data_IF_823243775727
#
_entry.id   IF_823243775727
#
_cell.length_a   1.000
_cell.length_b   1.000
_cell.length_c   1.000
_cell.angle_alpha   90.00
_cell.angle_beta   90.00
_cell.angle_gamma   90.00
#
_symmetry.space_group_name_H-M   'P 1'
#
loop_
_entity.id
_entity.type
_entity.pdbx_description
1 polymer ?
#
# COMPACT_ATOMS: atom_id res chain seq x y z
N UNK A 1 -75.40 22.99 18.54
CA UNK A 1 -75.65 21.89 17.89
C UNK A 1 -74.33 22.52 16.79
N UNK A 2 -73.21 21.76 17.01
CA UNK A 2 -71.60 22.21 16.88
C UNK A 2 -71.52 21.64 15.16
N UNK A 3 -71.77 22.15 14.07
CA UNK A 3 -71.40 21.74 12.68
C UNK A 3 -69.69 21.65 12.67
N UNK A 4 -69.42 20.18 12.76
CA UNK A 4 -68.25 19.58 11.98
C UNK A 4 -68.66 19.86 10.55
N UNK A 5 -67.31 20.41 9.69
CA UNK A 5 -67.19 21.20 8.52
C UNK A 5 -66.04 19.44 7.64
N UNK A 6 -66.12 19.11 7.04
CA UNK A 6 -65.38 17.39 7.18
C UNK A 6 -64.26 18.23 6.12
N UNK A 7 -62.60 17.83 6.75
CA UNK A 7 -61.66 18.63 6.07
C UNK A 7 -61.32 17.74 5.03
N UNK A 8 -61.59 18.36 3.90
CA UNK A 8 -60.73 17.89 2.48
C UNK A 8 -59.25 17.98 2.62
N UNK A 9 -58.71 16.70 2.70
CA UNK A 9 -57.46 16.68 2.35
C UNK A 9 -57.22 16.06 1.28
N UNK A 10 -56.99 17.12 0.23
CA UNK A 10 -56.60 17.04 -1.29
C UNK A 10 -55.33 15.73 -1.56
N UNK A 11 -55.79 14.87 -2.34
CA UNK A 11 -54.98 13.53 -2.33
C UNK A 11 -53.61 14.12 -3.13
N UNK A 12 -53.56 15.30 -4.08
CA UNK A 12 -51.93 15.63 -4.41
C UNK A 12 -51.15 16.21 -3.40
N UNK A 13 -51.65 16.46 -1.76
CA UNK A 13 -50.95 16.59 -1.18
C UNK A 13 -50.18 15.27 -0.27
N UNK A 14 -51.40 14.44 -0.01
CA UNK A 14 -50.78 13.48 0.34
C UNK A 14 -49.63 12.57 -0.55
N UNK A 15 -50.04 12.81 -1.68
CA UNK A 15 -48.81 12.28 -2.54
C UNK A 15 -47.43 12.92 -2.89
N UNK A 16 -47.43 14.21 -2.66
CA UNK A 16 -46.68 14.97 -2.85
C UNK A 16 -45.47 15.12 -0.97
N UNK A 17 -46.53 14.41 0.03
CA UNK A 17 -45.94 14.31 1.45
C UNK A 17 -44.88 13.17 1.03
N UNK A 18 -45.84 12.48 0.58
CA UNK A 18 -45.03 10.67 0.53
C UNK A 18 -44.12 10.81 -0.50
N UNK A 19 -43.74 11.44 -1.99
CA UNK A 19 -42.75 11.71 -2.50
C UNK A 19 -41.26 12.70 -1.88
N UNK A 20 -42.10 13.47 -1.12
CA UNK A 20 -40.58 14.03 0.24
C UNK A 20 -40.15 13.05 1.09
N UNK A 21 -41.21 12.39 1.44
CA UNK A 21 -40.64 11.55 2.44
C UNK A 21 -39.89 10.02 1.79
N UNK A 22 -39.83 9.85 0.93
CA UNK A 22 -39.01 9.19 -0.40
C UNK A 22 -37.84 9.75 -0.78
N UNK A 23 -38.00 10.99 -0.83
CA UNK A 23 -36.27 12.09 -0.75
C UNK A 23 -35.91 12.23 0.28
N UNK A 24 -36.04 12.04 1.46
CA UNK A 24 -35.52 11.49 3.05
C UNK A 24 -34.75 10.28 2.37
N UNK A 25 -34.42 9.60 1.45
CA UNK A 25 -32.94 8.54 1.90
C UNK A 25 -32.06 9.15 2.60
N UNK A 26 -32.10 8.31 4.18
CA UNK A 26 -31.29 8.99 5.05
C UNK A 26 -30.17 8.88 4.64
N UNK A 27 -29.27 9.72 4.78
CA UNK A 27 -27.91 10.14 4.57
C UNK A 27 -27.14 9.74 5.74
N UNK A 28 -27.76 8.57 6.43
CA UNK A 28 -26.78 8.16 7.30
C UNK A 28 -25.46 7.56 6.84
N UNK A 29 -24.48 8.12 7.38
CA UNK A 29 -23.06 7.59 7.03
C UNK A 29 -23.13 6.38 7.56
N UNK A 30 -22.77 5.65 6.07
CA UNK A 30 -22.35 4.15 6.29
C UNK A 30 -20.92 3.73 6.66
N UNK A 31 -20.94 2.86 7.89
CA UNK A 31 -19.78 2.56 8.89
C UNK A 31 -19.24 1.53 7.87
N UNK A 32 -17.73 2.51 7.59
CA UNK A 32 -16.35 1.58 7.09
C UNK A 32 -15.43 1.65 8.00
N UNK A 33 -15.29 -0.04 7.68
CA UNK A 33 -13.96 -0.34 8.93
C UNK A 33 -12.76 -0.88 7.91
N UNK A 34 -11.51 -0.19 8.37
CA UNK A 34 -10.35 -0.29 7.64
C UNK A 34 -9.80 -1.74 8.60
N UNK A 35 -9.08 -2.70 8.39
CA UNK A 35 -8.22 -3.42 9.21
C UNK A 35 -7.20 -3.41 8.42
N UNK A 36 -5.98 -2.89 8.99
CA UNK A 36 -4.63 -2.26 8.64
C UNK A 36 -3.94 -3.80 9.10
N UNK A 37 -3.01 -4.70 8.39
CA UNK A 37 -2.42 -5.36 8.71
C UNK A 37 -0.88 -4.76 9.45
N UNK A 38 -0.42 -3.38 9.32
CA UNK A 38 0.54 -3.20 9.98
C UNK A 38 0.67 -2.01 11.50
N UNK A 39 1.22 -1.15 11.85
CA UNK A 39 1.04 -0.21 12.75
C UNK A 39 0.76 1.10 11.97
N UNK A 40 0.06 2.34 12.61
CA UNK A 40 0.36 3.30 11.88
C UNK A 40 1.56 4.62 11.41
N UNK A 41 2.63 3.89 12.71
CA UNK A 41 4.04 4.29 12.34
C UNK A 41 4.39 4.53 11.00
N UNK A 42 3.93 3.30 10.24
CA UNK A 42 4.61 3.43 8.74
C UNK A 42 3.83 4.21 7.97
N UNK A 43 5.05 5.14 7.10
CA UNK A 43 4.82 5.77 6.03
C UNK A 43 3.90 5.21 5.36
N UNK A 44 3.76 4.18 4.79
CA UNK A 44 2.76 3.61 4.19
C UNK A 44 1.06 3.29 4.36
N UNK A 45 0.96 3.55 5.71
CA UNK A 45 -0.12 3.17 6.64
C UNK A 45 -0.71 4.68 6.55
N UNK A 46 0.23 5.22 7.09
CA UNK A 46 -0.35 7.01 7.01
C UNK A 46 -0.74 7.61 5.30
N UNK A 47 -0.15 7.16 4.59
CA UNK A 47 -0.31 7.28 3.52
C UNK A 47 -1.94 6.98 2.97
N UNK A 48 -1.92 5.65 2.97
CA UNK A 48 -3.34 5.89 2.30
C UNK A 48 -4.58 5.58 3.31
N UNK A 49 -4.19 5.77 4.89
CA UNK A 49 -5.00 6.36 5.89
C UNK A 49 -5.35 7.61 5.51
N UNK A 50 -4.39 8.65 5.36
CA UNK A 50 -4.95 9.88 4.97
C UNK A 50 -5.62 10.17 3.44
N UNK A 51 -5.72 9.48 2.59
CA UNK A 51 -6.11 9.27 1.31
C UNK A 51 -7.42 8.55 1.68
N UNK A 52 -7.46 7.94 2.63
CA UNK A 52 -9.24 7.46 3.20
C UNK A 52 -9.65 7.86 3.63
N UNK A 53 -9.22 9.06 4.50
CA UNK A 53 -9.95 9.92 5.39
C UNK A 53 -10.63 11.08 4.40
N UNK A 54 -9.46 11.86 3.27
CA UNK A 54 -9.60 12.71 2.55
C UNK A 54 -10.84 12.39 1.97
N UNK A 55 -11.12 11.28 1.60
CA UNK A 55 -12.28 10.76 0.46
C UNK A 55 -13.59 10.35 1.41
N UNK A 56 -13.14 9.15 2.11
CA UNK A 56 -14.63 8.91 3.24
C UNK A 56 -15.21 9.44 3.95
N UNK A 57 -14.09 10.22 5.01
CA UNK A 57 -14.94 10.45 6.36
C UNK A 57 -15.73 11.75 6.07
N UNK A 58 -15.62 12.54 5.40
CA UNK A 58 -16.22 13.51 5.05
C UNK A 58 -18.09 13.12 4.78
N UNK A 59 -18.26 12.09 4.17
CA UNK A 59 -19.37 11.13 3.77
C UNK A 59 -20.05 9.72 4.69
N UNK A 60 -18.92 9.34 5.60
CA UNK A 60 -19.28 8.08 5.93
C UNK A 60 -18.50 7.97 7.61
N UNK A 61 -18.54 7.09 8.06
CA UNK A 61 -18.14 6.82 9.47
C UNK A 61 -17.29 6.10 9.65
N UNK A 62 -15.46 6.10 8.78
CA UNK A 62 -14.18 5.33 9.08
C UNK A 62 -14.11 5.02 10.38
N UNK A 63 -13.82 3.84 10.80
CA UNK A 63 -13.15 3.37 12.09
C UNK A 63 -11.77 2.54 11.66
N UNK A 64 -10.79 2.36 11.96
CA UNK A 64 -9.56 1.55 12.04
C UNK A 64 -9.33 0.35 13.05
N UNK A 65 -8.45 -0.61 12.52
CA UNK A 65 -8.18 -2.00 13.91
C UNK A 65 -6.68 -1.89 12.91
N UNK A 66 -5.57 -1.85 13.63
CA UNK A 66 -4.17 -2.31 13.45
C UNK A 66 -4.27 -3.66 13.86
N UNK A 67 -3.75 -4.69 12.80
CA UNK A 67 -2.89 -5.85 13.52
C UNK A 67 -1.38 -6.27 14.13
N UNK A 68 -0.62 -4.65 13.23
CA UNK A 68 0.61 -4.75 13.81
C UNK A 68 1.86 -5.85 13.70
N UNK A 69 1.49 -6.57 12.94
CA UNK A 69 2.09 -8.03 12.52
C UNK A 69 3.51 -7.40 11.96
N UNK A 70 3.89 -6.66 11.54
CA UNK A 70 4.99 -6.54 11.12
C UNK A 70 6.48 -6.53 12.38
N UNK A 71 5.88 -6.16 13.94
CA UNK A 71 6.33 -6.19 14.94
C UNK A 71 6.24 -7.04 16.05
N UNK A 72 5.26 -7.59 15.68
CA UNK A 72 4.78 -8.95 16.69
C UNK A 72 5.18 -9.76 15.63
N UNK A 73 5.34 -10.64 16.82
CA UNK A 73 5.56 -12.56 16.07
C UNK A 73 4.52 -13.19 15.50
N UNK A 74 5.03 -13.98 14.14
CA UNK A 74 3.56 -14.79 13.47
C UNK A 74 2.66 -15.83 14.59
N UNK A 75 3.36 -15.93 15.72
CA UNK A 75 2.38 -16.73 16.84
C UNK A 75 1.39 -16.09 16.90
N UNK A 76 1.33 -14.58 17.08
CA UNK A 76 0.09 -13.81 17.77
C UNK A 76 -0.83 -13.00 15.86
N UNK A 77 -0.22 -13.47 15.19
CA UNK A 77 -1.18 -13.15 14.09
C UNK A 77 -2.70 -13.66 14.19
N UNK A 78 -2.93 -14.86 14.39
CA UNK A 78 -4.31 -15.22 14.56
C UNK A 78 -4.99 -14.80 15.38
N UNK A 79 -4.80 -14.68 16.87
CA UNK A 79 -4.74 -13.51 18.28
C UNK A 79 -5.50 -12.34 17.69
N UNK A 80 -4.83 -11.46 16.70
CA UNK A 80 -5.13 -10.08 16.24
C UNK A 80 -6.13 -10.42 15.12
N UNK A 81 -6.02 -11.63 14.44
CA UNK A 81 -7.23 -11.67 13.60
C UNK A 81 -8.50 -12.25 14.03
N UNK A 82 -8.84 -12.34 15.16
CA UNK A 82 -9.54 -12.55 16.03
C UNK A 82 -10.37 -11.39 16.65
N UNK A 83 -9.56 -10.76 17.53
CA UNK A 83 -9.80 -9.38 18.05
C UNK A 83 -10.15 -8.50 16.41
N UNK A 84 -9.99 -8.16 15.22
CA UNK A 84 -10.15 -7.91 14.48
C UNK A 84 -11.66 -8.06 13.73
N UNK A 85 -11.89 -9.55 13.91
CA UNK A 85 -13.22 -9.95 13.35
C UNK A 85 -14.31 -9.85 14.40
N UNK A 86 -13.80 -9.92 15.72
CA UNK A 86 -14.58 -9.33 16.91
C UNK A 86 -15.00 -7.47 16.61
N UNK A 87 -14.58 -7.02 16.35
CA UNK A 87 -14.07 -5.36 15.80
C UNK A 87 -15.52 -5.37 14.84
N UNK A 88 -15.13 -5.98 13.40
CA UNK A 88 -15.69 -5.84 12.89
C UNK A 88 -17.31 -6.04 13.10
N UNK A 89 -17.35 -7.11 13.78
CA UNK A 89 -18.45 -7.79 14.16
C UNK A 89 -19.65 -6.54 15.18
N UNK A 90 -18.68 -6.23 16.49
CA UNK A 90 -19.44 -5.41 17.18
C UNK A 90 -20.17 -3.81 16.35
N UNK A 91 -19.18 -3.36 15.13
CA UNK A 91 -20.02 -2.60 14.40
C UNK A 91 -20.65 -2.48 13.29
N UNK A 92 -20.87 -3.72 12.77
CA UNK A 92 -21.86 -3.87 11.75
C UNK A 92 -21.50 -2.90 10.42
N UNK A 93 -20.41 -3.23 9.97
CA UNK A 93 -19.80 -2.26 9.10
C UNK A 93 -20.79 -2.47 7.30
N UNK A 94 -21.06 -1.46 6.59
CA UNK A 94 -21.06 -1.82 5.73
C UNK A 94 -20.33 -2.05 4.19
N UNK A 95 -19.34 -1.96 4.57
CA UNK A 95 -17.47 -2.26 4.10
C UNK A 95 -16.62 -2.28 4.99
N UNK A 96 -16.04 -3.37 4.57
CA UNK A 96 -14.67 -3.59 5.23
C UNK A 96 -13.34 -3.33 4.13
N UNK A 97 -12.65 -1.83 4.44
CA UNK A 97 -11.20 -2.39 4.14
C UNK A 97 -10.34 -3.07 4.55
N UNK A 98 -9.58 -4.07 3.61
CA UNK A 98 -8.33 -4.72 3.86
C UNK A 98 -7.07 -4.01 3.63
N UNK A 99 -6.71 -3.91 4.03
CA UNK A 99 -5.08 -3.10 3.76
C UNK A 99 -3.72 -4.24 4.05
N UNK A 100 -3.41 -4.23 2.75
CA UNK A 100 -2.14 -5.15 2.79
C UNK A 100 -2.05 -6.70 3.36
N UNK A 101 -1.34 -7.70 2.70
CA UNK A 101 -1.35 -9.11 2.33
C UNK A 101 -1.52 -9.67 3.79
N UNK A 102 -1.71 -9.51 5.28
CA UNK A 102 -1.76 -9.84 6.38
C UNK A 102 -3.08 -9.91 6.40
N UNK A 103 -3.58 -8.50 6.77
CA UNK A 103 -5.10 -8.34 6.70
C UNK A 103 -6.00 -9.37 5.70
N UNK A 104 -5.68 -9.28 4.43
CA UNK A 104 -6.25 -10.18 3.32
C UNK A 104 -6.15 -11.74 3.84
N UNK A 105 -4.78 -12.22 3.92
CA UNK A 105 -4.80 -13.94 4.19
C UNK A 105 -5.69 -14.63 5.06
N UNK A 106 -5.63 -13.81 6.80
CA UNK A 106 -5.99 -14.01 7.80
C UNK A 106 -7.73 -13.75 7.93
N UNK A 107 -8.14 -12.76 7.24
CA UNK A 107 -9.62 -12.66 6.93
C UNK A 107 -10.53 -12.70 6.14
N UNK A 108 -9.77 -12.88 4.74
CA UNK A 108 -10.51 -13.37 3.42
C UNK A 108 -11.67 -13.93 3.50
N UNK A 109 -11.47 -15.23 4.54
CA UNK A 109 -12.48 -16.31 4.44
C UNK A 109 -13.52 -16.19 5.42
N UNK A 110 -13.20 -15.82 6.57
CA UNK A 110 -14.36 -14.96 7.14
C UNK A 110 -15.39 -13.63 6.53
N UNK A 111 -14.73 -12.99 5.99
CA UNK A 111 -15.35 -12.33 5.08
C UNK A 111 -16.33 -12.62 3.88
N UNK A 112 -15.82 -13.78 3.57
CA UNK A 112 -16.43 -14.33 2.41
C UNK A 112 -17.32 -14.93 2.65
N UNK A 113 -17.44 -15.34 3.64
CA UNK A 113 -18.55 -16.40 4.94
C UNK A 113 -19.73 -15.10 5.00
N UNK A 114 -19.44 -13.92 5.52
CA UNK A 114 -20.20 -13.05 5.71
C UNK A 114 -20.42 -12.28 4.49
N UNK A 115 -21.53 -11.43 4.34
CA UNK A 115 -22.41 -11.07 3.59
C UNK A 115 -21.93 -9.13 3.25
N UNK A 116 -20.48 -8.98 3.72
CA UNK A 116 -20.29 -7.63 4.41
C UNK A 116 -19.77 -7.56 2.66
N UNK A 117 -19.52 -5.52 1.99
CA UNK A 117 -18.53 -5.71 0.69
C UNK A 117 -17.07 -5.62 1.12
N UNK A 118 -16.28 -5.89 0.32
CA UNK A 118 -14.58 -5.83 1.10
C UNK A 118 -13.91 -5.01 -0.38
N UNK A 119 -13.27 -4.07 -0.05
CA UNK A 119 -12.01 -3.31 -0.94
C UNK A 119 -10.79 -3.85 -0.30
N UNK A 120 -10.32 -4.66 -0.92
CA UNK A 120 -8.65 -4.48 -0.53
C UNK A 120 -7.47 -3.28 -0.98
N UNK A 121 -6.83 -3.43 -0.69
CA UNK A 121 -5.06 -2.03 -1.27
C UNK A 121 -4.31 -3.21 -0.42
N UNK A 122 -3.17 -2.74 -0.90
CA UNK A 122 -1.73 -3.17 -0.43
C UNK A 122 -1.46 -3.90 -0.50
N UNK A 123 -2.34 -5.35 -1.71
CA UNK A 123 -2.18 -6.57 -1.90
C UNK A 123 -0.79 -6.76 -2.56
N UNK A 124 0.12 -7.26 -2.61
CA UNK A 124 1.31 -7.93 -3.37
C UNK A 124 1.63 -9.32 -3.42
N UNK A 125 0.81 -10.24 -2.75
CA UNK A 125 0.56 -11.20 -3.26
C UNK A 125 -0.22 -11.42 -4.86
N UNK A 126 -0.40 -12.42 -5.42
CA UNK A 126 -1.57 -12.49 -6.74
C UNK A 126 -3.24 -13.01 -6.21
N UNK A 127 -3.71 -12.23 -6.33
CA UNK A 127 -5.38 -11.93 -5.66
C UNK A 127 -6.05 -13.44 -5.73
N UNK A 128 -5.70 -14.25 -6.80
CA UNK A 128 -5.70 -15.65 -6.88
C UNK A 128 -5.55 -16.67 -5.94
N UNK A 129 -4.44 -16.49 -4.99
CA UNK A 129 -3.88 -16.81 -4.59
C UNK A 129 -4.46 -17.13 -3.15
N UNK A 130 -5.50 -16.09 -2.63
CA UNK A 130 -6.13 -16.07 -1.50
C UNK A 130 -7.88 -16.01 -2.18
N UNK A 131 -7.89 -16.78 -3.39
CA UNK A 131 -9.45 -16.97 -3.89
C UNK A 131 -10.16 -15.56 -3.87
N UNK A 132 -9.49 -14.41 -4.27
CA UNK A 132 -10.69 -13.58 -3.85
C UNK A 132 -11.08 -13.42 -5.76
N UNK A 133 -11.08 -14.27 -6.79
CA UNK A 133 -11.22 -13.70 -7.92
C UNK A 133 -12.54 -14.82 -7.85
N UNK A 134 -12.94 -15.84 -6.75
CA UNK A 134 -13.89 -16.74 -6.80
C UNK A 134 -15.32 -15.74 -5.56
N UNK A 135 -14.72 -14.70 -5.04
CA UNK A 135 -15.26 -13.99 -4.00
C UNK A 135 -16.11 -12.87 -5.11
N UNK A 136 -17.70 -13.01 -4.79
CA UNK A 136 -18.25 -11.86 -5.29
C UNK A 136 -17.77 -10.82 -4.92
N UNK A 137 -17.55 -11.03 -3.48
CA UNK A 137 -17.95 -9.46 -3.18
C UNK A 137 -16.32 -8.32 -2.21
N UNK A 138 -15.59 -9.37 -3.45
CA UNK A 138 -13.89 -8.85 -3.12
C UNK A 138 -13.88 -7.99 -4.44
N UNK A 139 -13.35 -6.89 -4.44
CA UNK A 139 -12.75 -5.36 -5.40
C UNK A 139 -11.31 -5.28 -4.76
N UNK A 140 -10.38 -4.45 -5.34
CA UNK A 140 -9.75 -3.72 -4.65
C UNK A 140 -8.58 -3.52 -5.76
N UNK A 141 -7.50 -2.86 -4.93
CA UNK A 141 -5.83 -2.37 -5.49
C UNK A 141 -5.11 -3.33 -5.20
N UNK A 142 -4.29 -3.46 -6.00
CA UNK A 142 -3.13 -5.22 -6.53
C UNK A 142 -1.96 -3.89 -6.44
N UNK A 143 -0.77 -4.06 -5.56
CA UNK A 143 0.35 -3.04 -5.32
C UNK A 143 1.44 -3.91 -6.10
N UNK A 144 1.95 -3.44 -7.28
CA UNK A 144 2.71 -3.90 -8.10
C UNK A 144 4.13 -2.75 -8.02
N UNK A 145 5.53 -3.26 -7.39
CA UNK A 145 6.45 -2.34 -7.47
C UNK A 145 6.54 -2.27 -9.14
N UNK A 146 6.92 -0.84 -9.46
CA UNK A 146 7.27 -0.58 -11.06
C UNK A 146 8.54 -0.85 -11.26
N UNK A 147 9.05 -1.86 -10.86
CA UNK A 147 10.43 -2.65 -11.28
C UNK A 147 11.09 -2.35 -12.02
N UNK A 148 10.41 -2.35 -13.63
CA UNK A 148 10.74 -2.25 -14.73
C UNK A 148 11.30 -0.71 -15.23
N UNK A 149 10.34 0.07 -15.06
CA UNK A 149 10.61 1.77 -15.31
C UNK A 149 11.58 2.28 -14.44
N UNK A 150 11.46 1.63 -12.42
CA UNK A 150 12.52 2.10 -11.93
C UNK A 150 14.02 1.58 -12.40
N UNK A 151 14.40 0.64 -12.66
CA UNK A 151 15.53 0.15 -13.29
C UNK A 151 15.89 1.05 -14.50
N UNK A 152 15.07 1.24 -15.63
CA UNK A 152 14.99 1.52 -16.22
C UNK A 152 15.81 2.85 -16.63
N UNK A 153 15.48 3.75 -14.92
CA UNK A 153 15.49 5.11 -14.89
C UNK A 153 17.01 5.10 -13.74
N UNK A 154 17.16 3.99 -13.37
CA UNK A 154 18.88 4.09 -12.52
C UNK A 154 19.46 3.47 -13.65
N UNK A 155 19.43 2.96 -14.78
CA UNK A 155 20.61 2.89 -15.90
C UNK A 155 20.57 4.38 -16.48
N UNK A 156 19.64 5.26 -16.43
CA UNK A 156 19.94 6.26 -16.85
C UNK A 156 20.77 7.30 -16.14
N UNK A 157 20.28 7.11 -14.28
CA UNK A 157 20.96 8.23 -13.76
C UNK A 157 22.41 7.65 -13.41
N UNK A 158 22.98 5.99 -13.65
CA UNK A 158 24.40 5.63 -13.22
C UNK A 158 24.99 6.06 -14.30
N UNK A 159 26.58 5.94 -14.48
CA UNK A 159 27.39 6.18 -15.26
C UNK A 159 27.26 5.07 -16.47
N UNK A 160 27.30 5.80 -17.66
CA UNK A 160 27.40 5.34 -18.84
C UNK A 160 28.46 4.12 -19.09
N UNK A 161 28.32 3.28 -17.96
CA UNK A 161 29.62 1.66 -18.52
C UNK A 161 28.97 0.87 -19.18
N UNK A 162 29.79 -0.26 -19.48
CA UNK A 162 29.44 -1.11 -20.61
C UNK A 162 28.68 -2.50 -19.37
N UNK A 163 29.00 -2.63 -18.35
CA UNK A 163 28.02 -3.46 -17.53
C UNK A 163 27.40 -3.05 -16.15
N UNK A 164 26.26 -2.47 -15.93
CA UNK A 164 25.83 -2.38 -14.82
C UNK A 164 25.22 -3.40 -13.77
N UNK A 165 25.52 -3.70 -12.72
CA UNK A 165 25.20 -4.44 -11.77
C UNK A 165 24.44 -3.88 -10.91
N UNK A 166 23.08 -4.15 -10.20
CA UNK A 166 22.32 -3.46 -9.45
C UNK A 166 21.91 -5.19 -8.57
N UNK A 167 22.37 -4.22 -7.26
CA UNK A 167 21.64 -4.98 -5.94
C UNK A 167 20.25 -5.03 -5.76
N UNK A 168 19.46 -5.86 -5.56
CA UNK A 168 18.24 -5.50 -4.75
C UNK A 168 17.78 -5.86 -3.56
N UNK A 169 17.54 -5.58 -2.29
CA UNK A 169 17.59 -6.29 -1.27
C UNK A 169 16.13 -5.87 -0.41
N UNK A 170 15.82 -7.34 -0.28
CA UNK A 170 14.62 -7.20 0.45
C UNK A 170 14.92 -8.10 1.89
N UNK A 171 13.59 -7.65 3.07
CA UNK A 171 13.57 -8.42 3.95
C UNK A 171 12.70 -10.05 3.65
N UNK A 172 12.78 -11.04 4.75
CA UNK A 172 12.03 -11.85 5.06
C UNK A 172 10.38 -11.88 4.93
N UNK A 173 9.88 -10.64 4.76
CA UNK A 173 8.42 -10.98 5.63
C UNK A 173 7.80 -11.68 3.75
N UNK A 174 6.06 -11.89 4.57
CA UNK A 174 5.39 -12.47 3.42
C UNK A 174 5.06 -11.35 2.24
N UNK A 175 5.08 -10.09 2.26
CA UNK A 175 5.34 -8.75 1.46
C UNK A 175 6.28 -8.76 0.71
N UNK A 176 7.34 -8.89 1.37
CA UNK A 176 8.75 -9.22 0.60
C UNK A 176 8.81 -10.34 -0.17
N UNK A 177 8.99 -11.55 0.74
CA UNK A 177 8.41 -13.03 -0.58
C UNK A 177 7.73 -12.45 -2.02
N UNK A 178 6.46 -12.30 -1.69
CA UNK A 178 5.26 -11.64 -3.01
C UNK A 178 6.00 -10.55 -3.58
N UNK A 179 6.68 -9.77 -3.23
CA UNK A 179 7.04 -8.57 -4.17
C UNK A 179 8.62 -9.06 -4.81
N UNK A 180 9.98 -10.11 -4.02
CA UNK A 180 10.42 -10.44 -4.86
C UNK A 180 10.61 -11.55 -5.94
N UNK A 181 8.93 -12.42 -5.94
CA UNK A 181 8.71 -13.40 -6.55
C UNK A 181 8.30 -12.55 -7.62
N UNK A 182 7.69 -11.81 -7.86
CA UNK A 182 6.76 -10.85 -9.15
C UNK A 182 8.30 -10.23 -9.59
N UNK A 183 9.10 -9.38 -8.70
CA UNK A 183 10.45 -9.15 -9.33
C UNK A 183 11.24 -10.09 -10.40
N UNK A 184 11.71 -11.36 -9.83
CA UNK A 184 12.12 -11.90 -9.89
C UNK A 184 11.60 -12.78 -11.33
N UNK A 185 10.09 -13.10 -12.19
CA UNK A 185 9.54 -13.74 -12.67
C UNK A 185 9.57 -12.27 -14.06
N UNK A 186 9.52 -10.92 -13.59
CA UNK A 186 9.79 -10.31 -14.63
C UNK A 186 11.07 -9.64 -15.02
N UNK A 187 12.22 -10.01 -14.04
CA UNK A 187 13.33 -10.33 -14.39
C UNK A 187 13.80 -10.72 -15.85
N UNK A 188 13.89 -12.59 -15.63
CA UNK A 188 14.16 -12.95 -16.57
C UNK A 188 13.73 -12.34 -18.31
N UNK A 189 12.81 -11.47 -18.38
CA UNK A 189 12.14 -11.56 -19.51
C UNK A 189 12.55 -9.71 -19.88
N UNK A 190 13.44 -8.98 -19.65
CA UNK A 190 13.83 -7.58 -20.28
C UNK A 190 15.01 -7.15 -18.88
N UNK A 191 15.62 -6.22 -19.01
CA UNK A 191 16.25 -5.22 -19.86
C UNK A 191 17.57 -4.53 -19.76
N UNK A 192 18.36 -5.13 -21.35
CA UNK A 192 19.54 -5.13 -22.24
C UNK A 192 20.75 -5.20 -20.96
N UNK A 193 21.61 -4.64 -20.90
CA UNK A 193 22.70 -4.57 -20.03
C UNK A 193 23.20 -4.51 -18.42
N UNK A 194 21.81 -3.97 -18.14
CA UNK A 194 21.52 -4.26 -16.38
C UNK A 194 21.43 -6.09 -15.73
N UNK A 195 23.09 -6.14 -14.70
CA UNK A 195 22.52 -7.40 -13.84
C UNK A 195 21.87 -6.98 -12.99
N UNK A 196 20.46 -7.98 -12.70
CA UNK A 196 19.76 -7.40 -11.29
C UNK A 196 20.10 -8.59 -10.28
N UNK A 197 20.39 -8.68 -9.02
CA UNK A 197 20.84 -9.60 -7.84
C UNK A 197 19.72 -9.57 -7.14
N UNK A 198 18.58 -10.03 -7.02
CA UNK A 198 17.95 -10.09 -5.90
C UNK A 198 18.09 -10.87 -4.51
N UNK A 199 18.71 -9.88 -3.28
CA UNK A 199 18.53 -10.82 -2.11
C UNK A 199 17.68 -10.76 -0.99
N UNK A 200 17.24 -11.69 -0.20
CA UNK A 200 16.27 -11.56 0.74
C UNK A 200 17.03 -11.82 1.97
N UNK A 201 16.85 -11.42 2.84
CA UNK A 201 18.17 -11.38 4.20
C UNK A 201 17.09 -10.89 5.64
N UNK A 202 17.05 -11.65 6.71
CA UNK A 202 15.95 -11.73 7.82
C UNK A 202 17.09 -11.24 8.94
N UNK A 203 18.26 -11.19 9.08
CA UNK A 203 19.22 -10.15 10.43
C UNK A 203 20.15 -9.23 9.30
N UNK A 204 20.25 -8.62 10.72
CA UNK A 204 20.79 -6.83 10.50
C UNK A 204 22.27 -7.43 10.17
N UNK A 205 22.95 -8.49 10.64
CA UNK A 205 24.56 -8.09 10.57
C UNK A 205 24.44 -8.66 9.03
N UNK A 206 23.40 -9.58 8.47
CA UNK A 206 23.76 -9.79 6.90
C UNK A 206 23.50 -8.75 6.03
N UNK A 207 22.08 -7.61 6.55
CA UNK A 207 22.12 -6.48 5.56
C UNK A 207 23.58 -5.55 5.73
N UNK A 208 23.78 -5.53 7.15
CA UNK A 208 25.01 -4.44 6.87
C UNK A 208 26.07 -5.02 6.47
N UNK A 209 26.56 -6.41 6.32
CA UNK A 209 27.83 -7.12 5.14
C UNK A 209 27.15 -6.84 3.86
N UNK A 210 25.94 -6.73 3.40
CA UNK A 210 25.60 -6.96 1.63
C UNK A 210 25.86 -5.55 1.41
N UNK A 211 25.40 -4.14 2.17
CA UNK A 211 25.49 -3.31 1.96
C UNK A 211 27.01 -2.73 1.86
N UNK A 212 28.01 -3.32 2.87
CA UNK A 212 29.42 -2.97 3.15
C UNK A 212 30.27 -3.08 2.00
N UNK A 213 29.82 -4.35 1.65
CA UNK A 213 30.45 -5.10 0.85
C UNK A 213 30.04 -5.01 -0.78
N UNK A 214 28.80 -3.93 -1.27
CA UNK A 214 28.12 -4.17 -2.37
C UNK A 214 29.31 -3.21 -3.53
N UNK A 215 30.04 -2.67 -3.15
CA UNK A 215 31.36 -2.51 -4.23
C UNK A 215 32.44 -2.68 -4.66
N UNK A 216 32.87 -3.70 -3.82
CA UNK A 216 33.61 -4.77 -3.54
C UNK A 216 33.04 -5.97 -4.49
N UNK A 217 31.87 -6.76 -3.91
CA UNK A 217 31.43 -7.28 -4.98
C UNK A 217 30.22 -6.76 -6.25
N UNK A 218 31.04 -5.70 -7.05
CA UNK A 218 31.00 -5.16 -8.31
C UNK A 218 29.63 -4.42 -8.43
N UNK A 219 28.54 -4.56 -7.74
CA UNK A 219 27.59 -3.89 -8.03
C UNK A 219 27.39 -2.06 -7.93
N UNK A 220 27.34 -1.24 -8.92
CA UNK A 220 27.06 -0.17 -8.99
C UNK A 220 25.92 0.92 -8.58
N UNK A 221 25.36 -0.08 -7.83
CA UNK A 221 24.22 0.48 -6.93
C UNK A 221 23.06 -0.17 -6.50
N UNK A 222 22.75 0.12 -5.18
CA UNK A 222 21.76 -0.58 -4.25
C UNK A 222 20.29 0.02 -4.23
N UNK A 223 19.41 -1.19 -4.31
CA UNK A 223 18.21 -0.67 -4.08
C UNK A 223 17.46 -1.54 -3.05
N UNK A 224 17.21 -0.48 -1.90
CA UNK A 224 16.68 -1.18 -0.32
C UNK A 224 15.15 -1.00 -1.08
N UNK A 225 14.54 -1.91 -0.96
CA UNK A 225 13.20 -2.27 -1.77
C UNK A 225 12.16 -2.11 -0.10
N UNK A 226 12.51 -3.46 0.39
CA UNK A 226 11.64 -3.84 1.45
C UNK A 226 12.49 -4.15 2.98
N UNK A 227 12.20 -3.55 4.19
CA UNK A 227 13.38 -3.67 5.17
C UNK A 227 12.80 -3.83 6.76
N UNK A 228 11.37 -3.86 6.40
CA UNK A 228 10.44 -3.73 7.90
C UNK A 228 10.17 -4.57 8.78
N UNK A 229 10.84 -6.16 8.00
CA UNK A 229 11.00 -7.40 8.82
C UNK A 229 12.10 -7.71 9.14
N UNK A 230 13.05 -7.15 9.69
CA UNK A 230 14.49 -7.50 9.72
C UNK A 230 14.53 -7.13 11.60
N UNK A 231 15.50 -8.41 11.80
CA UNK A 231 15.42 -8.49 12.95
C UNK A 231 16.92 -8.50 13.37
N UNK A 232 17.33 -8.34 14.68
CA UNK A 232 18.91 -8.21 15.51
C UNK A 232 19.11 -9.93 15.73
N UNK A 233 20.59 -10.00 16.36
CA UNK A 233 20.76 -11.07 17.15
C UNK A 233 19.71 -11.83 18.38
N UNK A 234 19.22 -10.88 19.31
CA UNK A 234 18.31 -11.17 20.00
C UNK A 234 16.99 -11.53 19.19
N UNK A 235 16.95 -11.56 17.99
CA UNK A 235 15.37 -11.58 17.29
C UNK A 235 14.35 -10.32 17.41
N UNK A 236 14.53 -9.29 17.81
CA UNK A 236 13.73 -7.85 18.73
C UNK A 236 13.68 -7.52 16.97
N UNK A 237 12.76 -6.79 16.64
CA UNK A 237 12.27 -5.83 15.74
C UNK A 237 12.92 -5.12 15.61
N UNK A 238 14.15 -4.72 14.10
CA UNK A 238 14.72 -3.56 13.83
C UNK A 238 14.04 -2.46 13.67
N UNK A 239 14.27 -1.55 14.21
CA UNK A 239 13.50 0.37 13.25
C UNK A 239 13.82 0.40 11.85
N UNK A 240 12.92 0.36 11.09
CA UNK A 240 13.03 0.60 9.47
C UNK A 240 13.84 1.78 9.25
N UNK A 241 13.26 3.06 10.09
CA UNK A 241 14.46 4.09 9.76
C UNK A 241 15.56 4.38 9.93
N UNK A 242 16.03 3.37 11.30
CA UNK A 242 17.45 3.59 11.89
C UNK A 242 18.33 2.63 10.61
N UNK A 243 17.32 1.57 10.24
CA UNK A 243 17.92 0.65 8.99
C UNK A 243 18.54 1.43 8.31
N UNK A 244 17.45 2.13 7.43
CA UNK A 244 17.67 2.53 6.04
C UNK A 244 18.68 3.79 6.22
N UNK A 245 18.36 4.58 7.47
CA UNK A 245 19.62 5.72 7.82
C UNK A 245 20.57 5.14 7.85
N UNK A 246 21.15 3.95 8.42
CA UNK A 246 22.10 3.45 8.72
C UNK A 246 23.07 3.00 7.53
N UNK A 247 22.07 2.20 6.12
CA UNK A 247 22.23 1.99 5.24
C UNK A 247 22.62 3.62 4.20
N UNK A 248 22.17 4.37 4.21
CA UNK A 248 22.22 5.96 3.27
C UNK A 248 23.45 6.08 3.49
N UNK A 249 23.92 6.08 4.94
CA UNK A 249 25.47 6.57 5.32
C UNK A 249 26.37 5.85 4.83
N UNK A 250 26.42 4.29 4.64
CA UNK A 250 27.44 3.59 5.30
C UNK A 250 27.62 3.01 3.38
N UNK A 251 26.25 3.19 2.94
CA UNK A 251 26.70 2.05 1.47
C UNK A 251 27.61 3.02 0.81
N UNK A 252 28.56 2.35 0.05
CA UNK A 252 29.98 2.53 -1.07
C UNK A 252 29.11 2.98 -2.49
N UNK A 253 28.09 2.88 -2.86
CA UNK A 253 26.84 3.12 -4.08
C UNK A 253 26.15 3.89 -3.84
N UNK A 254 25.45 4.17 -4.63
CA UNK A 254 23.73 4.99 -5.14
C UNK A 254 23.10 4.37 -4.52
N UNK A 255 22.02 4.18 -3.68
CA UNK A 255 21.24 3.92 -3.27
C UNK A 255 19.54 4.47 -3.58
N UNK A 256 18.50 3.48 -4.00
CA UNK A 256 17.45 4.19 -4.55
C UNK A 256 16.24 2.98 -3.89
N UNK A 257 14.98 3.14 -4.51
CA UNK A 257 13.73 2.90 -3.44
C UNK A 257 13.04 2.30 -4.55
N UNK A 258 11.74 1.80 -4.73
CA UNK A 258 10.59 1.25 -5.17
C UNK A 258 9.36 1.71 -4.11
N UNK A 259 9.47 2.43 -3.09
CA UNK A 259 8.81 3.43 -2.88
C UNK A 259 8.56 4.31 -1.70
N UNK A 260 7.75 5.28 -2.26
CA UNK A 260 7.74 6.50 -1.37
C UNK A 260 8.25 6.66 -0.11
N UNK A 261 8.07 5.96 0.72
CA UNK A 261 8.09 5.85 2.36
C UNK A 261 9.77 5.81 2.15
N UNK A 262 10.69 5.04 1.28
CA UNK A 262 11.89 4.88 1.47
C UNK A 262 12.90 6.19 1.34
N UNK A 263 12.37 6.92 0.43
CA UNK A 263 12.52 8.24 -0.24
C UNK A 263 12.69 9.48 1.11
N UNK A 264 13.95 9.95 1.80
CA UNK A 264 14.19 10.77 2.39
C UNK A 264 15.78 11.41 2.17
N UNK A 265 15.88 12.44 3.16
CA UNK A 265 17.40 12.96 3.05
C UNK A 265 18.25 12.40 3.99
N UNK A 266 18.10 11.07 4.92
CA UNK A 266 18.89 10.37 5.20
C UNK A 266 18.22 8.45 4.18
N UNK A 267 18.01 8.86 3.33
CA UNK A 267 17.08 7.45 3.47
C UNK A 267 18.02 7.15 1.76
N UNK A 268 16.39 6.51 0.91
CA UNK A 268 17.13 6.29 -0.78
C UNK A 268 16.85 7.69 -1.00
N UNK A 269 17.92 7.85 -1.82
CA UNK A 269 18.16 8.89 -2.57
C UNK A 269 17.17 9.12 -4.05
N UNK A 270 16.39 8.45 -3.92
CA UNK A 270 15.03 8.51 -5.02
C UNK A 270 14.66 7.46 -6.27
N UNK A 271 13.69 7.63 -6.86
CA UNK A 271 13.51 6.95 -7.86
C UNK A 271 12.04 7.52 -8.43
N UNK A 272 11.65 6.36 -9.13
CA UNK A 272 10.09 6.24 -10.03
C UNK A 272 9.38 5.25 -8.61
N UNK A 273 8.49 5.79 -7.82
CA UNK A 273 8.58 5.04 -6.57
C UNK A 273 6.59 4.90 -6.97
N UNK A 274 6.53 4.05 -6.07
CA UNK A 274 4.86 4.05 -6.18
C UNK A 274 4.70 4.73 -4.25
N UNK A 275 3.16 5.32 -4.13
CA UNK A 275 3.18 6.38 -3.02
C UNK A 275 1.84 5.65 -2.44
N UNK A 276 1.69 5.76 -1.35
CA UNK A 276 0.45 4.86 -0.47
C UNK A 276 -0.76 5.75 -1.03
N UNK A 277 -0.69 7.38 -0.56
CA UNK A 277 -1.78 7.81 -0.92
C UNK A 277 -2.98 7.83 -2.35
N UNK A 278 -1.66 7.94 -3.44
CA UNK A 278 -2.19 7.50 -4.84
C UNK A 278 -3.42 6.18 -4.58
N UNK A 279 -2.33 4.86 -4.25
CA UNK A 279 -3.11 3.38 -3.61
C UNK A 279 -4.34 3.59 -2.72
N UNK A 280 -4.32 4.53 -1.72
CA UNK A 280 -5.33 4.46 -0.68
C UNK A 280 -6.39 5.30 -1.69
N UNK A 281 -6.28 6.14 -2.69
CA UNK A 281 -7.75 6.98 -3.28
C UNK A 281 -8.44 6.23 -3.97
N UNK A 282 -7.47 5.69 -5.06
CA UNK A 282 -8.06 4.29 -5.61
C UNK A 282 -8.97 2.82 -5.05
N UNK A 283 -8.38 2.67 -3.61
CA UNK A 283 -9.54 1.94 -2.61
C UNK A 283 -10.53 2.43 -2.50
N UNK A 284 -10.37 3.75 -1.76
CA UNK A 284 -11.43 4.69 -1.34
C UNK A 284 -12.87 5.43 -2.42
N UNK A 285 -12.20 5.91 -3.81
CA UNK A 285 -12.90 5.82 -4.58
C UNK A 285 -14.09 4.20 -5.70
N UNK A 286 -12.93 3.05 -5.14
CA UNK A 286 -14.08 1.42 -5.38
C UNK A 286 -15.09 1.29 -3.67
N UNK A 287 -14.74 1.98 -2.71
CA UNK A 287 -15.41 2.21 -1.64
C UNK A 287 -16.48 3.11 -1.81
N UNK A 288 -16.31 4.20 -2.61
CA UNK A 288 -17.49 5.15 -2.64
C UNK A 288 -18.73 4.50 -3.88
N UNK A 289 -18.32 3.70 -4.49
CA UNK A 289 -19.08 2.78 -5.97
C UNK A 289 -19.77 1.73 -5.23
N UNK A 290 -19.60 1.00 -4.27
CA UNK A 290 -20.10 0.38 -3.42
C UNK A 290 -20.71 0.07 -2.00
N UNK A 291 -20.58 2.11 -1.77
CA UNK A 291 -21.57 2.69 -0.81
C UNK A 291 -22.54 3.32 -2.08
N UNK A 292 -22.67 3.90 -2.61
CA UNK A 292 -23.41 4.46 -3.61
C UNK A 292 -24.57 3.39 -4.25
N UNK A 293 -24.30 1.78 -4.24
CA UNK A 293 -25.04 0.51 -4.86
C UNK A 293 -24.79 -0.07 -5.86
N UNK A 294 -23.27 0.34 -6.19
CA UNK A 294 -23.03 -0.67 -7.29
C UNK A 294 -22.36 -1.71 -6.43
N UNK A 295 -22.71 -3.24 -7.30
CA UNK A 295 -21.74 -4.44 -6.58
C UNK A 295 -20.16 -4.92 -6.77
N UNK A 296 -19.43 -5.13 -5.63
CA UNK A 296 -18.32 -5.44 -5.71
C UNK A 296 -17.87 -6.24 -7.11
N UNK A 297 -18.41 -6.91 -7.76
CA UNK A 297 -18.36 -7.79 -8.73
C UNK A 297 -18.41 -7.44 -9.83
N UNK A 298 -19.29 -6.46 -10.45
CA UNK A 298 -19.00 -5.17 -11.47
C UNK A 298 -17.99 -4.19 -11.49
N UNK A 299 -17.02 -4.16 -10.09
CA UNK A 299 -15.73 -3.36 -10.21
C UNK A 299 -14.57 -4.41 -10.00
N UNK A 300 -14.17 -3.95 -11.36
CA UNK A 300 -12.79 -4.85 -11.58
C UNK A 300 -11.27 -4.33 -10.48
N UNK A 301 -11.30 -5.45 -10.13
CA UNK A 301 -9.96 -5.15 -9.52
C UNK A 301 -8.52 -4.21 -10.25
N UNK A 302 -7.81 -3.47 -9.99
CA UNK A 302 -7.11 -2.35 -10.59
C UNK A 302 -5.58 -2.54 -10.13
N UNK A 303 -4.54 -2.45 -10.82
CA UNK A 303 -3.00 -2.63 -10.42
C UNK A 303 -2.63 -0.91 -10.23
N UNK A 304 -2.11 -0.84 -9.21
CA UNK A 304 -1.48 0.83 -8.96
C UNK A 304 -0.18 0.78 -10.25
N UNK A 305 -0.33 1.14 -11.29
CA UNK A 305 0.48 1.14 -12.18
C UNK A 305 1.45 2.53 -12.42
N UNK A 306 1.14 3.66 -11.78
CA UNK A 306 0.80 4.93 -11.63
C UNK A 306 2.27 5.74 -10.31
N UNK A 307 3.38 5.46 -10.75
CA UNK A 307 3.94 5.95 -10.20
C UNK A 307 4.82 7.50 -10.13
N UNK A 308 5.31 8.09 -9.10
CA UNK A 308 6.17 9.08 -9.23
C UNK A 308 7.61 9.41 -9.26
N UNK A 309 8.21 10.13 -9.60
CA UNK A 309 9.46 10.58 -9.14
C UNK A 309 9.40 11.45 -8.45
N UNK A 310 10.45 10.92 -7.15
CA UNK A 310 10.56 11.34 -6.11
C UNK A 310 12.31 11.32 -5.48
N UNK A 311 12.56 12.76 -5.11
CA UNK A 311 14.11 12.53 -5.00
C UNK A 311 14.59 12.97 -4.23
N UNK A 312 15.41 12.78 -2.92
CA UNK A 312 16.25 13.68 -2.16
C UNK A 312 17.27 14.36 -2.72
N UNK A 313 16.85 15.95 -2.51
CA UNK A 313 18.21 16.69 -3.02
C UNK A 313 19.48 16.49 -2.45
N UNK A 314 19.53 15.84 -0.99
CA UNK A 314 20.77 15.79 -0.32
C UNK A 314 21.54 14.30 -1.10
N UNK A 315 20.46 13.61 -1.21
CA UNK A 315 21.21 12.27 -1.89
C UNK A 315 21.65 12.18 -3.44
N UNK A 316 20.86 12.93 -4.14
CA UNK A 316 21.66 13.59 -5.10
C UNK A 316 22.61 14.48 -5.23
N UNK A 317 23.30 15.16 -4.47
CA UNK A 317 24.30 15.72 -3.90
C UNK A 317 25.03 15.07 -3.47
N UNK A 318 24.83 13.98 -2.88
CA UNK A 318 26.02 13.18 -2.05
C UNK A 318 26.63 12.45 -3.03
N UNK A 319 26.28 12.10 -4.18
CA UNK A 319 26.54 11.14 -5.02
C UNK A 319 26.49 11.62 -6.43
N UNK A 320 26.48 12.54 -6.86
CA UNK A 320 27.05 14.07 -7.87
C UNK A 320 26.05 13.21 -8.87
N UNK A 321 24.72 13.11 -8.78
CA UNK A 321 23.67 12.69 -9.46
C UNK A 321 23.00 13.85 -10.32
N UNK A 322 22.79 13.78 -11.50
CA UNK A 322 21.96 14.77 -12.11
C UNK A 322 21.22 14.08 -13.01
N UNK A 323 19.63 14.76 -12.99
CA UNK A 323 18.57 13.90 -13.43
C UNK A 323 18.33 14.80 -14.44
N UNK A 324 17.76 14.30 -15.64
CA UNK A 324 17.56 14.74 -17.11
C UNK A 324 16.54 15.59 -16.73
N UNK A 325 16.34 16.75 -17.50
CA UNK A 325 15.56 17.87 -17.27
C UNK A 325 13.84 17.48 -17.32
N UNK A 326 14.03 16.07 -18.19
CA UNK A 326 12.21 15.76 -18.32
C UNK A 326 11.71 15.04 -16.98
N UNK A 327 12.49 14.68 -16.30
CA UNK A 327 12.09 13.90 -15.10
C UNK A 327 12.94 14.96 -13.77
N UNK A 328 13.88 16.24 -13.74
CA UNK A 328 13.96 17.30 -12.73
C UNK A 328 12.76 17.63 -12.85
N UNK A 329 11.89 18.52 -13.35
CA UNK A 329 10.55 19.14 -14.41
C UNK A 329 9.70 18.38 -13.19
N UNK A 330 9.56 16.90 -12.99
CA UNK A 330 8.12 16.14 -12.21
C UNK A 330 8.49 15.55 -11.42
N UNK A 331 9.74 15.66 -10.59
CA UNK A 331 10.11 15.52 -9.78
C UNK A 331 9.42 16.29 -8.39
N UNK A 332 8.62 15.29 -7.59
CA UNK A 332 8.42 15.39 -6.07
C UNK A 332 9.89 15.24 -5.45
N UNK A 333 10.60 16.84 -4.54
CA UNK A 333 11.55 16.83 -4.13
C UNK A 333 11.50 16.75 -3.02
N UNK A 334 12.28 16.19 -2.28
CA UNK A 334 12.22 15.78 -0.30
C UNK A 334 13.58 16.11 -0.48
N UNK A 335 13.52 17.23 1.08
CA UNK A 335 14.75 18.67 1.10
C UNK A 335 15.32 17.58 1.92
#
# INVERSE_FOLDING_TARGET
>A
MIQITPLNINLHCVALLLCLVSLSQNANAAKVIVIESYHHGYQWDQEYYRAINDTLSPLHDVSYFEMDTKRLPKEQFAERADLAWKYIQSRAPQLVILADDNAVNLLHQRLNDSLIPVVYLGVNMNPREYHLNEHKRFTGVIERPLLRRSLLLIQRLLPQTVHRKILVLFDQGVTSDSAAEYISKQHSSILGDIEVNLVQLSQLADWQQQVLTAKEQGYNAIVVALYQTVRDAENRSVDADQLLKWISEHTPVPNFGFWGFSVSSEGNIGGYVLDGYHHGELAANMALKILAGEKPENIFPVTDDLGKYMFSQQGLAKWNISLPKEIEKNTLWVK
#
